data_IF_702576238997
#
_entry.id   IF_702576238997
#
_cell.length_a   1.000
_cell.length_b   1.000
_cell.length_c   1.000
_cell.angle_alpha   90.00
_cell.angle_beta   90.00
_cell.angle_gamma   90.00
#
_symmetry.space_group_name_H-M   'P 1'
#
loop_
_entity.id
_entity.type
_entity.pdbx_description
1 polymer ?
#
# COMPACT_ATOMS: atom_id res chain seq x y z
N UNK A 1 22.64 5.52 3.64
CA UNK A 1 22.52 4.36 3.28
C UNK A 1 20.56 4.05 3.12
N UNK A 2 20.75 4.38 1.44
CA UNK A 2 19.25 4.15 0.94
C UNK A 2 19.33 3.14 0.28
N UNK A 3 18.06 2.40 0.23
CA UNK A 3 17.50 0.81 -0.44
C UNK A 3 17.15 0.24 0.77
N UNK A 4 15.83 -0.82 0.54
CA UNK A 4 15.21 -1.02 -0.81
C UNK A 4 13.66 -0.82 -0.72
N UNK A 5 13.19 0.04 -1.98
CA UNK A 5 13.01 -0.52 -3.46
C UNK A 5 11.60 -1.47 -2.94
N UNK A 6 10.63 -0.41 -3.07
CA UNK A 6 9.31 -0.57 -3.72
C UNK A 6 9.72 -0.84 -4.97
N UNK A 7 9.83 -1.89 -5.57
CA UNK A 7 10.18 -2.29 -7.05
C UNK A 7 9.03 -1.89 -7.68
N UNK A 8 8.83 -0.26 -8.18
CA UNK A 8 7.58 0.50 -8.78
C UNK A 8 7.82 -0.23 -10.13
N UNK A 9 7.77 -1.50 -10.78
CA UNK A 9 7.07 -1.27 -12.07
C UNK A 9 5.90 -0.95 -12.08
N UNK A 10 5.49 0.40 -11.88
CA UNK A 10 3.94 0.81 -11.64
C UNK A 10 2.82 0.42 -12.21
N UNK A 11 3.55 -0.79 -13.58
CA UNK A 11 2.20 -1.51 -14.19
C UNK A 11 1.69 -2.32 -13.58
N UNK A 12 2.56 -3.07 -12.89
CA UNK A 12 2.77 -4.75 -12.37
C UNK A 12 1.52 -4.65 -11.22
N UNK A 13 1.80 -3.23 -9.98
CA UNK A 13 1.18 -3.24 -8.74
C UNK A 13 -0.37 -2.60 -9.22
N UNK A 14 -0.97 -2.50 -10.47
CA UNK A 14 -2.22 -2.02 -10.87
C UNK A 14 -2.76 -3.22 -11.60
N UNK A 15 -2.19 -4.40 -11.89
CA UNK A 15 -2.79 -5.48 -12.11
C UNK A 15 -2.91 -6.55 -11.18
N UNK A 16 -3.97 -7.39 -11.27
CA UNK A 16 -4.34 -8.41 -10.62
C UNK A 16 -3.17 -9.63 -10.38
N UNK A 17 -2.73 -10.12 -9.36
CA UNK A 17 -1.88 -10.53 -9.59
C UNK A 17 -0.19 -10.21 -9.07
N UNK A 18 -0.21 -8.77 -9.23
CA UNK A 18 0.92 -8.07 -8.64
C UNK A 18 1.75 -8.15 -7.88
N UNK A 19 3.26 -8.40 -7.62
CA UNK A 19 3.52 -8.40 -6.41
C UNK A 19 4.38 -7.26 -5.90
N UNK A 20 4.41 -7.37 -4.43
CA UNK A 20 4.91 -5.77 -3.46
C UNK A 20 5.55 -6.61 -2.36
N UNK A 21 6.79 -6.07 -2.35
CA UNK A 21 7.73 -6.36 -1.36
C UNK A 21 8.01 -5.36 -0.51
N UNK A 22 8.12 -5.52 1.12
CA UNK A 22 8.37 -4.17 1.35
C UNK A 22 9.00 -4.56 2.88
N UNK A 23 10.19 -3.69 3.02
CA UNK A 23 11.01 -4.24 4.17
C UNK A 23 11.56 -3.27 4.92
N UNK A 24 10.78 -3.00 6.69
CA UNK A 24 10.93 -2.07 7.39
C UNK A 24 11.37 -3.07 8.82
N UNK A 25 11.52 -1.43 9.74
CA UNK A 25 11.26 -2.14 11.24
C UNK A 25 10.46 -2.16 11.86
N UNK A 26 10.09 -3.38 12.34
CA UNK A 26 9.01 -3.58 13.15
C UNK A 26 8.63 -2.72 14.36
N UNK A 27 7.57 -2.18 14.57
CA UNK A 27 7.52 -1.62 15.72
C UNK A 27 7.07 -2.46 17.20
N UNK A 28 8.12 -2.63 17.64
CA UNK A 28 8.81 -3.23 19.27
C UNK A 28 9.11 -2.81 19.61
N UNK A 29 8.82 -3.07 21.48
CA UNK A 29 10.02 -2.36 22.14
C UNK A 29 11.80 -2.72 22.22
N UNK A 30 12.17 -4.23 21.19
CA UNK A 30 13.14 -4.80 20.81
C UNK A 30 13.67 -4.03 20.13
N UNK A 31 12.61 -3.40 18.75
CA UNK A 31 13.73 -2.58 17.48
C UNK A 31 13.73 -0.78 18.27
N UNK A 32 12.92 -0.40 19.45
CA UNK A 32 13.27 0.21 19.84
C UNK A 32 14.69 0.19 20.86
N UNK A 33 14.57 -0.32 21.31
CA UNK A 33 15.87 -0.18 22.49
C UNK A 33 16.92 -0.85 21.72
N UNK A 34 17.28 -2.06 20.60
CA UNK A 34 18.19 -2.14 20.00
C UNK A 34 18.76 -0.78 18.73
N UNK A 35 17.38 -0.34 17.61
CA UNK A 35 17.49 0.39 16.76
C UNK A 35 17.96 1.59 17.40
N UNK A 36 16.94 2.38 18.08
CA UNK A 36 17.24 3.74 18.35
C UNK A 36 18.01 4.10 19.94
N UNK A 37 17.66 3.50 20.62
CA UNK A 37 18.74 3.78 22.11
C UNK A 37 20.06 2.92 21.75
N UNK A 38 20.30 2.13 21.84
CA UNK A 38 21.27 1.32 21.44
C UNK A 38 22.19 1.69 20.30
N UNK A 39 21.66 1.77 19.05
CA UNK A 39 22.90 2.36 17.92
C UNK A 39 22.81 3.75 17.70
N UNK A 40 21.77 4.67 18.26
CA UNK A 40 21.87 5.66 17.88
C UNK A 40 22.98 7.07 19.52
N UNK A 41 22.31 6.36 20.78
CA UNK A 41 22.87 7.32 21.35
C UNK A 41 24.01 6.34 22.41
N UNK A 42 23.61 5.01 22.50
CA UNK A 42 24.97 4.52 23.02
C UNK A 42 26.05 3.85 22.31
N UNK A 43 26.07 3.36 20.94
CA UNK A 43 27.23 2.73 20.10
C UNK A 43 27.23 3.96 19.44
N UNK A 44 26.63 4.71 18.96
CA UNK A 44 26.89 5.80 17.68
C UNK A 44 27.14 4.96 16.49
N UNK A 45 26.37 3.90 16.21
CA UNK A 45 26.77 3.64 14.46
C UNK A 45 25.92 4.39 13.73
N UNK A 46 24.75 5.22 14.08
CA UNK A 46 24.02 6.12 13.34
C UNK A 46 23.67 7.50 13.65
N UNK A 47 23.63 8.30 13.01
CA UNK A 47 23.46 9.88 13.43
C UNK A 47 22.28 9.52 14.84
N UNK A 48 22.55 10.70 15.32
CA UNK A 48 21.23 10.86 16.41
C UNK A 48 19.66 11.31 15.69
N UNK A 49 18.69 10.78 15.59
CA UNK A 49 17.51 10.98 15.07
C UNK A 49 16.91 10.20 13.61
N UNK A 50 18.26 9.30 13.32
CA UNK A 50 17.88 8.61 12.28
C UNK A 50 17.07 7.49 12.25
N UNK A 51 16.44 7.18 13.21
CA UNK A 51 15.31 6.33 13.43
C UNK A 51 13.92 7.25 14.61
N UNK A 52 12.77 7.01 13.79
CA UNK A 52 11.54 7.90 14.45
C UNK A 52 11.10 6.58 14.78
N UNK A 53 10.80 6.52 16.06
CA UNK A 53 9.63 5.64 16.46
C UNK A 53 8.72 5.27 16.18
N UNK A 54 7.87 6.82 15.83
CA UNK A 54 6.32 6.79 15.08
C UNK A 54 6.66 6.03 14.12
N UNK A 55 7.03 6.19 12.67
CA UNK A 55 7.56 5.15 11.80
C UNK A 55 7.56 4.00 11.73
N UNK A 56 7.54 3.46 12.62
CA UNK A 56 7.69 2.24 12.46
C UNK A 56 6.63 1.54 13.03
N UNK A 57 6.19 0.50 11.69
CA UNK A 57 4.91 -0.31 11.31
C UNK A 57 5.40 -1.77 11.75
N UNK A 58 3.94 -2.25 12.44
CA UNK A 58 4.46 -4.04 12.80
C UNK A 58 3.77 -4.50 11.80
N UNK A 59 4.21 -5.83 11.42
CA UNK A 59 3.52 -6.74 10.31
C UNK A 59 1.86 -6.56 10.05
N UNK A 60 1.15 -6.51 11.38
CA UNK A 60 -0.64 -6.60 11.70
C UNK A 60 -0.90 -5.09 11.08
N UNK A 61 -0.17 -4.02 11.79
CA UNK A 61 -0.61 -2.50 11.05
C UNK A 61 -0.34 -2.30 9.37
N UNK A 62 0.78 -3.04 9.14
CA UNK A 62 0.94 -3.25 7.79
C UNK A 62 0.16 -4.13 6.84
N UNK A 63 -0.73 -5.07 7.33
CA UNK A 63 -1.95 -5.91 6.64
C UNK A 63 -2.82 -5.17 7.01
N UNK A 64 -3.30 -4.16 7.68
CA UNK A 64 -4.30 -3.48 8.09
C UNK A 64 -4.25 -2.61 6.94
N UNK A 65 -3.30 -1.63 5.97
CA UNK A 65 -2.47 -0.98 5.41
C UNK A 65 -3.52 -1.79 4.45
N UNK A 66 -2.78 -2.80 4.02
CA UNK A 66 -2.48 -3.38 2.45
C UNK A 66 -3.80 -3.91 1.95
N UNK A 67 -4.50 -4.44 3.19
CA UNK A 67 -6.15 -5.25 2.42
C UNK A 67 -7.13 -4.46 2.20
N UNK A 68 -7.32 -3.43 2.78
CA UNK A 68 -8.28 -2.79 2.50
C UNK A 68 -7.78 -1.87 0.80
N UNK A 69 -6.57 -1.89 0.40
CA UNK A 69 -6.22 -1.50 -0.95
C UNK A 69 -6.23 -3.05 -1.83
N UNK A 70 -7.05 -3.69 -1.53
CA UNK A 70 -6.68 -5.14 -2.51
C UNK A 70 -5.18 -5.59 -2.72
N UNK A 71 -4.90 -5.74 -1.34
CA UNK A 71 -3.28 -6.16 -1.36
C UNK A 71 -3.37 -7.57 -0.30
N UNK A 72 -3.04 -8.51 -1.04
CA UNK A 72 -2.86 -9.52 0.49
C UNK A 72 -1.61 -9.87 0.70
N UNK A 73 -1.24 -10.05 1.79
CA UNK A 73 -0.05 -10.60 2.79
C UNK A 73 0.35 -11.42 2.59
N UNK A 74 1.19 -12.46 2.27
CA UNK A 74 1.29 -14.14 1.67
C UNK A 74 2.54 -14.38 2.74
N UNK A 75 3.93 -13.28 3.10
CA UNK A 75 4.47 -13.88 3.84
C UNK A 75 5.32 -12.51 4.49
N UNK A 76 6.01 -12.94 5.56
CA UNK A 76 6.58 -12.17 6.38
C UNK A 76 7.70 -12.84 6.96
N UNK A 77 8.96 -12.64 6.47
CA UNK A 77 10.31 -12.92 6.88
C UNK A 77 11.42 -11.81 7.94
N UNK A 78 11.52 -12.30 9.15
CA UNK A 78 12.22 -11.46 9.64
C UNK A 78 13.89 -11.27 9.21
N UNK A 79 14.10 -10.07 9.25
CA UNK A 79 15.85 -10.03 8.96
C UNK A 79 17.02 -8.90 10.08
N UNK A 80 18.10 -9.17 10.15
CA UNK A 80 18.70 -9.30 11.24
C UNK A 80 20.30 -8.98 10.52
N UNK A 81 20.56 -7.66 10.96
CA UNK A 81 21.83 -7.24 10.67
C UNK A 81 22.46 -7.36 11.29
N UNK A 82 23.84 -8.15 11.28
CA UNK A 82 25.32 -8.50 12.08
C UNK A 82 26.21 -6.91 12.21
N UNK A 83 26.55 -5.92 12.99
CA UNK A 83 27.09 -5.17 13.09
C UNK A 83 28.62 -5.18 12.41
N UNK A 84 29.35 -6.29 12.98
CA UNK A 84 30.70 -7.13 13.12
C UNK A 84 31.03 -7.52 11.35
N UNK A 85 30.19 -8.29 11.28
CA UNK A 85 30.73 -8.74 9.37
C UNK A 85 29.77 -7.73 8.28
N UNK A 86 29.01 -6.82 8.61
CA UNK A 86 27.98 -6.01 7.42
C UNK A 86 27.12 -6.56 6.75
N UNK A 87 26.57 -7.89 7.06
CA UNK A 87 25.91 -8.63 6.66
C UNK A 87 24.87 -8.94 7.21
N UNK A 88 23.45 -8.34 6.33
CA UNK A 88 21.99 -9.51 6.76
C UNK A 88 21.75 -10.23 6.63
N UNK A 89 21.40 -11.01 7.33
CA UNK A 89 20.88 -12.70 7.12
C UNK A 89 19.17 -12.47 7.65
N UNK A 90 18.54 -13.58 6.44
CA UNK A 90 17.13 -13.64 6.83
C UNK A 90 16.77 -14.52 8.21
N UNK A 91 15.60 -14.13 8.57
CA UNK A 91 15.77 -15.42 10.37
C UNK A 91 13.81 -14.99 10.52
N UNK A 92 13.46 -16.23 11.01
CA UNK A 92 11.74 -16.21 11.43
C UNK A 92 12.07 -14.95 12.55
N UNK A 93 12.71 -14.52 13.22
CA UNK A 93 12.29 -13.65 14.23
C UNK A 93 11.85 -12.12 13.58
N UNK A 94 10.71 -11.80 13.66
CA UNK A 94 10.46 -10.17 13.18
C UNK A 94 10.53 -9.32 13.92
N UNK A 95 10.71 -9.78 15.21
CA UNK A 95 11.16 -8.96 16.54
C UNK A 95 12.03 -7.70 16.41
N UNK A 96 12.53 -7.28 15.21
CA UNK A 96 13.42 -5.97 15.02
C UNK A 96 13.38 -5.32 13.34
N UNK A 97 13.58 -6.28 12.24
CA UNK A 97 13.36 -6.17 11.09
C UNK A 97 12.93 -6.97 10.52
N UNK A 98 12.00 -6.61 9.40
CA UNK A 98 10.93 -7.74 8.39
C UNK A 98 10.71 -7.33 6.95
N UNK A 99 10.89 -8.21 6.21
CA UNK A 99 10.47 -8.50 4.78
C UNK A 99 8.39 -8.94 4.69
N UNK A 100 8.26 -8.28 4.17
CA UNK A 100 6.26 -8.23 3.46
C UNK A 100 6.77 -8.81 1.95
N UNK A 101 5.72 -10.07 2.00
CA UNK A 101 5.13 -10.13 0.49
C UNK A 101 3.75 -9.71 0.33
N UNK A 102 3.31 -9.10 -0.41
CA UNK A 102 1.98 -8.91 -0.92
C UNK A 102 1.71 -9.43 -2.19
N UNK A 103 0.55 -9.80 -2.50
CA UNK A 103 -0.18 -9.65 -3.50
C UNK A 103 -1.09 -8.98 -4.34
N UNK A 104 -1.23 -8.49 -5.51
CA UNK A 104 -2.50 -8.10 -5.63
C UNK A 104 -3.92 -8.57 -6.11
N UNK A 105 -4.46 -8.79 -5.34
CA UNK A 105 -5.93 -9.55 -5.37
C UNK A 105 -6.29 -8.95 -6.68
N UNK A 106 -7.38 -9.85 -7.58
CA UNK A 106 -7.98 -9.79 -8.72
C UNK A 106 -9.44 -9.07 -8.06
N UNK A 107 -9.74 -7.91 -8.16
CA UNK A 107 -10.95 -6.89 -7.82
C UNK A 107 -12.07 -7.51 -7.26
N UNK A 108 -12.09 -7.31 -6.07
CA UNK A 108 -13.42 -6.56 -5.74
C UNK A 108 -13.96 -5.39 -6.00
N UNK A 109 -14.92 -5.65 -7.11
CA UNK A 109 -15.64 -4.42 -7.69
C UNK A 109 -16.10 -3.76 -6.18
N UNK A 110 -15.48 -2.49 -5.62
CA UNK A 110 -16.51 -1.54 -4.81
C UNK A 110 -18.00 -1.60 -5.60
N UNK A 111 -18.81 -1.93 -4.88
CA UNK A 111 -20.17 -1.69 -4.98
C UNK A 111 -20.41 -0.13 -4.99
N UNK A 112 -19.92 0.54 -6.23
CA UNK A 112 -21.03 1.95 -6.59
C UNK A 112 -21.86 2.19 -5.76
N UNK A 113 -21.92 2.90 -4.45
CA UNK A 113 -23.53 3.12 -3.61
C UNK A 113 -24.12 3.32 -4.95
N UNK A 114 -25.36 2.64 -4.51
CA UNK A 114 -26.76 2.32 -5.84
C UNK A 114 -26.97 4.01 -6.14
N UNK A 115 -27.30 5.03 -5.20
CA UNK A 115 -27.46 6.16 -5.00
C UNK A 115 -26.75 6.93 -6.63
N UNK A 116 -25.46 6.33 -6.28
CA UNK A 116 -24.77 7.30 -8.07
C UNK A 116 -25.51 6.22 -9.25
N UNK A 117 -25.67 5.42 -9.02
CA UNK A 117 -26.30 4.69 -10.31
C UNK A 117 -27.69 5.40 -10.39
N UNK A 118 -28.49 5.88 -9.53
CA UNK A 118 -29.90 6.46 -10.20
C UNK A 118 -29.83 7.82 -10.21
N UNK A 119 -28.67 8.86 -9.83
CA UNK A 119 -28.01 9.95 -10.45
C UNK A 119 -27.70 10.34 -11.71
N UNK A 120 -26.93 9.06 -12.25
CA UNK A 120 -26.64 8.99 -14.10
C UNK A 120 -28.24 8.60 -14.29
N UNK A 121 -28.74 8.09 -14.23
CA UNK A 121 -29.91 7.18 -15.01
C UNK A 121 -31.22 8.37 -15.16
N UNK A 122 -31.33 9.44 -14.09
CA UNK A 122 -32.13 10.74 -14.26
C UNK A 122 -31.55 11.71 -14.87
N UNK A 123 -30.12 12.09 -14.90
CA UNK A 123 -29.39 12.79 -14.98
C UNK A 123 -29.57 12.74 -17.50
N UNK A 124 -29.18 11.13 -17.31
CA UNK A 124 -29.28 10.86 -18.87
C UNK A 124 -31.04 10.51 -19.39
N UNK A 125 -31.66 10.55 -18.41
CA UNK A 125 -33.24 10.50 -19.04
C UNK A 125 -33.94 11.90 -19.11
N UNK A 126 -32.97 12.73 -18.46
CA UNK A 126 -33.29 14.49 -18.19
C UNK A 126 -32.53 14.93 -20.10
N UNK A 127 -31.68 14.28 -19.88
CA UNK A 127 -30.54 14.60 -21.07
C UNK A 127 -31.61 14.52 -22.71
N UNK A 128 -32.28 13.19 -22.47
CA UNK A 128 -32.98 13.39 -23.89
C UNK A 128 -34.15 13.22 -23.83
N UNK A 129 -34.62 13.99 -22.44
CA UNK A 129 -35.90 14.75 -22.79
C UNK A 129 -35.71 16.27 -23.67
N UNK A 130 -34.27 16.63 -24.01
CA UNK A 130 -34.17 18.09 -24.05
C UNK A 130 -34.00 18.00 -25.83
N UNK A 131 -33.87 16.65 -26.06
CA UNK A 131 -32.65 16.67 -27.48
C UNK A 131 -34.20 16.04 -28.75
N UNK A 132 -35.34 16.74 -28.67
CA UNK A 132 -36.43 16.68 -29.57
C UNK A 132 -36.77 17.95 -30.23
N UNK A 133 -36.18 18.75 -31.46
CA UNK A 133 -36.86 19.43 -32.02
C UNK A 133 -38.14 19.01 -33.10
N UNK A 134 -38.58 19.97 -32.82
CA UNK A 134 -39.65 19.13 -34.04
C UNK A 134 -40.19 19.51 -35.50
N UNK A 135 -40.37 18.83 -36.43
CA UNK A 135 -41.11 18.62 -37.34
C UNK A 135 -42.12 18.09 -38.28
N UNK A 136 -42.92 19.48 -38.38
CA UNK A 136 -44.14 19.78 -39.30
C UNK A 136 -43.76 21.31 -40.04
N UNK A 137 -43.31 21.03 -41.55
CA UNK A 137 -44.03 21.47 -42.07
C UNK A 137 -42.91 21.79 -43.68
N UNK A 138 -43.80 21.23 -44.73
CA UNK A 138 -43.87 20.97 -46.15
C UNK A 138 -45.56 20.27 -46.39
N UNK A 139 -46.27 21.08 -47.04
CA UNK A 139 -46.67 20.27 -48.16
C UNK A 139 -47.44 21.81 -48.58
N UNK A 140 -47.00 22.12 -49.86
CA UNK A 140 -47.18 22.59 -51.20
C UNK A 140 -46.91 22.64 -52.10
N UNK A 141 -47.94 22.03 -52.86
CA UNK A 141 -48.41 21.64 -54.44
C UNK A 141 -49.75 20.55 -54.60
#
# INVERSE_FOLDING_TARGET
>A
MKILDVGCGGGLLTEPGGSLFITTINKTQLSYALGIVFSEQIAGIVPKGTHTWEKFVSPEKLESILEPNGLSVQTVAGMLYNPFSGYWHWSENTSLNYAAHAVKSRVQEHPVPAEFVLKGETEQLRANAYASPGMHEELKK
#
